data_IF_928412243605
#
_entry.id   IF_928412243605
#
_cell.length_a   1.000
_cell.length_b   1.000
_cell.length_c   1.000
_cell.angle_alpha   90.00
_cell.angle_beta   90.00
_cell.angle_gamma   90.00
#
_symmetry.space_group_name_H-M   'P 1'
#
loop_
_entity.id
_entity.type
_entity.pdbx_description
1 polymer ?
#
# COMPACT_ATOMS: atom_id res chain seq x y z
N UNK A 1 1.65 -10.65 -9.77
CA UNK A 1 0.60 -9.90 -8.82
C UNK A 1 -0.01 -8.17 -9.60
N UNK A 2 -0.99 -8.00 -9.36
CA UNK A 2 -1.73 -6.56 -9.81
C UNK A 2 -0.88 -5.52 -9.18
N UNK A 3 -0.37 -4.77 -9.98
CA UNK A 3 0.10 -3.32 -8.85
C UNK A 3 -1.20 -2.42 -8.55
N UNK A 4 -2.02 -2.75 -8.68
CA UNK A 4 -3.66 -1.83 -8.84
C UNK A 4 -3.81 -1.73 -7.58
N UNK A 5 -3.95 -2.23 -6.56
CA UNK A 5 -4.68 -1.55 -4.74
C UNK A 5 -3.39 -0.71 -4.44
N UNK A 6 -2.11 -1.15 -4.62
CA UNK A 6 -0.78 0.14 -4.95
C UNK A 6 -1.14 1.41 -5.39
N UNK A 7 -1.25 1.35 -6.74
CA UNK A 7 -1.40 2.46 -7.40
C UNK A 7 -3.05 3.36 -6.53
N UNK A 8 -3.95 2.56 -6.41
CA UNK A 8 -5.53 2.97 -6.27
C UNK A 8 -4.90 4.20 -4.87
N UNK A 9 -4.18 3.46 -3.80
CA UNK A 9 -3.79 4.11 -2.56
C UNK A 9 -2.56 5.37 -2.93
N UNK A 10 -1.42 5.05 -3.61
CA UNK A 10 -1.16 6.55 -4.02
C UNK A 10 -1.91 7.58 -4.57
N UNK A 11 -3.14 7.24 -5.40
CA UNK A 11 -4.03 8.08 -6.24
C UNK A 11 -4.57 8.83 -5.06
N UNK A 12 -4.87 7.66 -3.71
CA UNK A 12 -5.59 8.14 -2.39
C UNK A 12 -5.06 9.23 -1.76
N UNK A 13 -3.87 9.23 -1.82
CA UNK A 13 -2.63 10.00 -1.02
C UNK A 13 -2.46 11.60 -1.23
N UNK A 14 -2.27 11.35 -2.96
CA UNK A 14 -2.11 12.22 -3.62
C UNK A 14 -3.58 13.25 -3.59
N UNK A 15 -4.69 13.01 -3.42
CA UNK A 15 -6.28 13.62 -3.43
C UNK A 15 -6.42 14.18 -2.24
N UNK A 16 -5.55 13.28 -1.00
CA UNK A 16 -5.45 14.12 0.36
C UNK A 16 -4.59 15.41 0.22
N UNK A 17 -3.35 14.56 -0.08
CA UNK A 17 -2.57 16.34 -0.76
C UNK A 17 -2.80 17.59 -1.40
N UNK A 18 -3.30 17.32 -2.50
CA UNK A 18 -3.94 18.15 -2.63
C UNK A 18 -5.53 18.83 -2.30
N UNK A 19 -6.15 18.17 -1.59
CA UNK A 19 -6.82 18.53 -0.71
C UNK A 19 -6.25 19.61 0.55
N UNK A 20 -5.34 19.12 1.20
CA UNK A 20 -4.56 20.16 1.95
C UNK A 20 -4.34 21.10 1.68
N UNK A 21 -2.98 20.86 0.55
CA UNK A 21 -3.27 22.12 -0.76
C UNK A 21 -3.99 23.31 -1.34
N UNK A 22 -5.15 22.31 -0.93
CA UNK A 22 -6.20 23.85 -2.05
C UNK A 22 -6.78 24.40 -0.04
N UNK A 23 -6.83 23.79 0.76
CA UNK A 23 -7.16 24.61 2.19
C UNK A 23 -6.63 25.49 1.99
N UNK A 24 -4.64 25.08 2.01
CA UNK A 24 -4.05 26.36 2.38
C UNK A 24 -4.04 27.53 1.47
N UNK A 25 -4.58 27.22 0.51
CA UNK A 25 -4.58 28.51 -0.71
C UNK A 25 -5.91 29.14 -1.02
N UNK A 26 -6.80 29.14 0.50
CA UNK A 26 -8.17 29.32 0.80
C UNK A 26 -9.03 29.00 -0.19
N UNK A 27 -9.02 27.40 -1.27
CA UNK A 27 -9.99 27.36 -2.56
C UNK A 27 -11.17 26.63 -2.39
N UNK A 28 -11.34 26.50 -0.88
CA UNK A 28 -12.78 25.90 -0.08
C UNK A 28 -12.85 26.15 0.84
N UNK A 29 -12.57 27.32 1.05
CA UNK A 29 -13.20 28.51 2.30
C UNK A 29 -14.40 28.21 2.71
N UNK A 30 -15.64 28.23 1.72
CA UNK A 30 -16.89 28.44 1.63
C UNK A 30 -17.75 27.14 2.94
N UNK A 31 -16.46 25.77 2.43
CA UNK A 31 -16.97 24.55 3.34
C UNK A 31 -16.46 24.43 5.18
N UNK A 32 -15.79 25.38 5.13
CA UNK A 32 -14.96 25.43 6.34
C UNK A 32 -13.60 24.19 6.56
N UNK A 33 -12.69 24.35 7.27
CA UNK A 33 -10.98 24.01 7.54
C UNK A 33 -11.68 22.57 8.13
N UNK A 34 -12.49 22.63 9.10
CA UNK A 34 -13.09 21.34 9.70
C UNK A 34 -13.02 20.03 8.74
N UNK A 35 -14.75 20.10 8.32
CA UNK A 35 -14.88 18.65 7.14
C UNK A 35 -13.49 18.35 6.05
N UNK A 36 -12.97 19.60 5.80
CA UNK A 36 -11.62 18.97 4.94
C UNK A 36 -11.09 18.37 4.98
N UNK A 37 -10.56 19.00 6.56
CA UNK A 37 -9.52 18.48 6.72
C UNK A 37 -9.40 16.79 7.11
N UNK A 38 -11.13 16.49 7.69
CA UNK A 38 -11.39 15.39 8.20
C UNK A 38 -11.51 14.40 6.82
N UNK A 39 -11.83 14.62 5.89
CA UNK A 39 -12.09 13.95 4.35
C UNK A 39 -10.18 13.89 4.05
N UNK A 40 -9.41 14.77 4.05
CA UNK A 40 -8.17 14.61 3.45
C UNK A 40 -7.43 13.41 4.36
N UNK A 41 -7.84 13.63 5.84
CA UNK A 41 -7.18 12.54 6.38
C UNK A 41 -7.71 10.95 6.70
N UNK A 42 -9.17 11.28 6.61
CA UNK A 42 -10.19 9.75 5.51
C UNK A 42 -9.21 9.13 4.71
N UNK A 43 -8.97 9.76 3.52
CA UNK A 43 -8.73 9.56 2.17
C UNK A 43 -7.51 9.10 2.23
N UNK A 44 -6.40 10.04 2.98
CA UNK A 44 -4.89 9.34 3.31
C UNK A 44 -4.82 8.28 4.19
N UNK A 45 -5.36 8.14 4.95
CA UNK A 45 -5.50 6.95 5.93
C UNK A 45 -5.23 5.24 5.50
N UNK A 46 -6.64 5.40 3.81
CA UNK A 46 -7.21 4.51 3.05
C UNK A 46 -6.24 4.12 2.69
N UNK A 47 -5.31 5.59 1.85
CA UNK A 47 -4.63 5.30 1.12
C UNK A 47 -3.24 4.91 1.64
N UNK A 48 -2.85 4.89 2.14
CA UNK A 48 -1.69 4.31 3.36
C UNK A 48 -2.14 2.83 3.54
N UNK A 49 -3.18 2.88 4.53
CA UNK A 49 -3.35 1.28 4.28
C UNK A 49 -3.38 0.66 2.96
N UNK A 50 -3.92 0.83 2.25
CA UNK A 50 -3.68 0.32 0.88
C UNK A 50 -2.31 -0.20 0.23
N UNK A 51 -1.66 1.29 0.63
CA UNK A 51 -0.11 0.39 -0.03
C UNK A 51 0.36 -0.20 0.99
N UNK A 52 0.22 0.19 2.37
CA UNK A 52 1.30 -0.94 3.34
C UNK A 52 0.42 -2.51 3.35
N UNK A 53 -0.77 -2.79 2.80
CA UNK A 53 -1.28 -4.28 2.72
C UNK A 53 -0.88 -4.84 1.94
N UNK A 54 -0.92 -4.01 0.54
CA UNK A 54 -0.08 -4.76 -0.66
C UNK A 54 1.34 -4.97 -0.78
N UNK A 55 2.38 -4.50 0.46
CA UNK A 55 3.36 -4.05 0.32
C UNK A 55 3.54 -5.82 1.39
N UNK A 56 3.16 -5.88 2.19
CA UNK A 56 3.12 -6.79 3.33
C UNK A 56 2.58 -7.91 2.83
N UNK A 57 1.33 -8.25 2.26
CA UNK A 57 1.17 -9.00 1.30
C UNK A 57 2.43 -9.56 0.46
N UNK A 58 2.78 -8.85 -0.04
CA UNK A 58 3.54 -8.90 -1.43
C UNK A 58 5.02 -9.67 -0.36
N UNK A 59 5.26 -9.10 0.61
CA UNK A 59 6.69 -9.13 1.10
C UNK A 59 6.22 -10.96 1.86
N UNK A 60 5.25 -11.28 2.53
CA UNK A 60 5.09 -12.53 2.98
C UNK A 60 5.05 -13.64 2.11
N UNK A 61 4.21 -13.48 0.64
CA UNK A 61 4.56 -14.14 -0.39
C UNK A 61 5.40 -14.93 -1.14
N UNK A 62 6.61 -13.26 -0.84
CA UNK A 62 8.10 -13.95 -1.64
C UNK A 62 8.63 -14.14 -0.39
N UNK A 63 8.63 -13.90 0.98
CA UNK A 63 9.28 -15.47 1.59
C UNK A 63 8.43 -16.21 1.98
N UNK A 64 7.25 -16.54 1.58
CA UNK A 64 6.92 -17.79 1.39
C UNK A 64 7.39 -18.77 0.05
N UNK A 65 7.74 -18.03 -0.86
CA UNK A 65 8.36 -18.64 -1.81
C UNK A 65 9.57 -18.62 -1.80
N UNK A 66 10.53 -17.50 -1.53
CA UNK A 66 11.62 -18.45 -0.92
C UNK A 66 11.99 -19.26 -0.07
N UNK A 67 11.17 -20.01 1.38
CA UNK A 67 11.37 -21.09 2.13
C UNK A 67 10.90 -22.22 1.21
N UNK A 68 9.80 -22.27 0.18
CA UNK A 68 8.96 -23.14 0.06
C UNK A 68 10.23 -23.48 -1.48
N UNK A 69 11.19 -22.91 -1.83
CA UNK A 69 11.79 -23.30 -3.44
C UNK A 69 13.38 -23.61 -2.45
N UNK A 70 13.55 -23.39 -1.33
CA UNK A 70 14.83 -23.75 -0.76
C UNK A 70 14.80 -25.49 -0.18
N UNK A 71 13.50 -25.77 0.82
CA UNK A 71 13.29 -27.28 0.95
C UNK A 71 13.18 -28.17 -0.16
N UNK A 72 12.92 -28.10 -1.55
CA UNK A 72 12.80 -28.95 -2.57
C UNK A 72 14.31 -29.06 -3.17
N UNK A 73 15.23 -28.21 -2.67
CA UNK A 73 16.57 -28.01 -3.42
C UNK A 73 17.44 -28.84 -2.28
N UNK A 74 16.84 -29.13 -0.86
CA UNK A 74 17.51 -30.22 0.07
C UNK A 74 17.19 -31.71 -0.33
N UNK A 75 15.67 -31.63 -0.83
CA UNK A 75 15.32 -33.04 -0.86
C UNK A 75 15.52 -33.70 -2.36
N UNK A 76 16.39 -32.73 -3.06
CA UNK A 76 16.38 -33.58 -4.03
C UNK A 76 17.63 -33.86 -4.60
N UNK A 77 18.45 -32.75 -3.66
CA UNK A 77 20.16 -33.26 -3.28
C UNK A 77 20.20 -34.24 -2.32
N UNK A 78 19.18 -34.83 -1.77
CA UNK A 78 18.74 -35.99 -0.30
C UNK A 78 18.81 -37.32 -1.45
N UNK A 79 18.28 -37.29 -2.33
CA UNK A 79 17.65 -38.76 -3.59
C UNK A 79 19.08 -38.60 -4.49
N UNK A 80 19.33 -37.63 -4.83
CA UNK A 80 20.61 -38.06 -5.68
C UNK A 80 22.39 -38.56 -4.72
N UNK A 81 21.94 -38.61 -2.90
CA UNK A 81 23.06 -38.63 -2.53
C UNK A 81 22.93 -40.50 -2.16
N UNK A 82 21.84 -40.83 -2.27
CA UNK A 82 20.77 -42.40 -2.09
C UNK A 82 21.09 -43.19 -3.21
#
# INVERSE_FOLDING_TARGET
MSRAPRLAGYALMAVAALLALAMRRGAIDQIGPFPVAAVALLVGMIGVMLVFTDLMVRGLYAQVGAAKNAAPDEEKRRNEKE
#
